data_IF_980537933882
#
_entry.id   IF_980537933882
#
_cell.length_a   1.000
_cell.length_b   1.000
_cell.length_c   1.000
_cell.angle_alpha   90.00
_cell.angle_beta   90.00
_cell.angle_gamma   90.00
#
_symmetry.space_group_name_H-M   'P 1'
#
loop_
_entity.id
_entity.type
_entity.pdbx_description
1 polymer ?
#
# COMPACT_ATOMS: atom_id res chain seq x y z
N UNK A 1 -24.90 -8.77 7.41
CA UNK A 1 -25.16 -8.85 5.99
C UNK A 1 -24.19 -9.76 5.81
N UNK A 2 -24.19 -10.47 4.27
CA UNK A 2 -23.46 -11.69 4.33
C UNK A 2 -22.36 -11.11 3.46
N UNK A 3 -21.06 -11.80 3.30
CA UNK A 3 -19.40 -11.30 2.44
C UNK A 3 -20.34 -10.91 1.05
N UNK A 4 -20.99 -11.20 0.34
CA UNK A 4 -21.67 -11.28 -1.33
C UNK A 4 -22.69 -9.48 -1.03
N UNK A 5 -23.25 -9.24 0.32
CA UNK A 5 -23.94 -8.31 -0.01
C UNK A 5 -22.83 -6.86 -0.23
N UNK A 6 -21.73 -7.27 0.34
CA UNK A 6 -20.70 -6.00 0.33
C UNK A 6 -19.36 -5.72 -0.62
N UNK A 7 -19.43 -7.02 -1.78
CA UNK A 7 -19.08 -6.86 -2.51
C UNK A 7 -19.54 -7.08 -3.99
N UNK A 8 -20.88 -6.28 -4.25
CA UNK A 8 -21.32 -5.52 -5.53
C UNK A 8 -21.26 -4.54 -5.75
N UNK A 9 -20.26 -3.57 -4.98
CA UNK A 9 -19.71 -2.37 -5.58
C UNK A 9 -18.32 -2.10 -6.15
N UNK A 10 -18.17 -2.11 -7.56
CA UNK A 10 -17.48 -1.89 -8.46
C UNK A 10 -16.74 -0.54 -8.73
N UNK A 11 -16.01 0.13 -8.07
CA UNK A 11 -15.96 1.62 -8.46
C UNK A 11 -14.61 1.47 -9.10
N UNK A 12 -14.61 2.27 -9.58
CA UNK A 12 -13.54 3.24 -10.59
C UNK A 12 -13.18 4.60 -9.55
N UNK A 13 -11.66 4.03 -9.04
CA UNK A 13 -10.91 4.60 -7.78
C UNK A 13 -9.86 5.63 -8.04
N UNK A 14 -9.79 6.54 -8.06
CA UNK A 14 -8.11 6.88 -7.79
C UNK A 14 -7.38 6.45 -7.35
N UNK A 15 -6.33 6.57 -7.70
CA UNK A 15 -4.60 5.98 -7.00
C UNK A 15 -3.42 6.81 -7.12
N UNK A 16 -2.81 6.34 -6.28
CA UNK A 16 -0.92 6.70 -6.12
C UNK A 16 -0.17 5.52 -5.82
N UNK A 17 0.71 6.00 -6.52
CA UNK A 17 2.00 5.11 -6.19
C UNK A 17 3.15 5.98 -5.64
N UNK A 18 3.99 5.60 -4.55
CA UNK A 18 4.92 6.30 -3.79
C UNK A 18 6.43 5.21 -3.68
N UNK A 19 7.43 5.27 -4.29
CA UNK A 19 8.75 4.17 -4.19
C UNK A 19 9.34 4.59 -3.20
N UNK A 20 9.50 4.03 -1.77
CA UNK A 20 10.25 4.79 -0.73
C UNK A 20 11.89 3.84 -1.49
N UNK A 21 12.72 4.90 -2.42
CA UNK A 21 14.17 4.71 -2.28
C UNK A 21 15.07 5.58 -2.32
N UNK A 22 16.28 5.35 -1.90
CA UNK A 22 17.44 6.19 -2.30
C UNK A 22 18.78 5.83 -3.37
N UNK A 23 18.15 4.88 -3.96
CA UNK A 23 18.51 4.76 -4.83
C UNK A 23 18.28 4.68 -6.49
N UNK A 24 17.20 4.06 -6.39
CA UNK A 24 16.22 4.35 -7.62
C UNK A 24 15.68 5.72 -8.39
N UNK A 25 15.67 5.87 -9.04
CA UNK A 25 14.90 7.39 -10.17
C UNK A 25 13.50 6.54 -10.84
N UNK A 26 12.46 7.22 -11.49
CA UNK A 26 11.43 6.95 -11.95
C UNK A 26 11.73 6.23 -13.12
N UNK A 27 12.77 6.01 -13.53
CA UNK A 27 13.07 5.50 -15.09
C UNK A 27 13.69 4.00 -14.67
N UNK A 28 14.20 3.92 -13.02
CA UNK A 28 14.99 2.47 -12.43
C UNK A 28 13.69 1.84 -11.41
N UNK A 29 13.04 2.64 -11.15
CA UNK A 29 11.61 1.59 -10.36
C UNK A 29 10.62 0.54 -10.64
N UNK A 30 11.37 -0.16 -11.16
CA UNK A 30 10.49 -1.83 -11.74
C UNK A 30 9.35 -1.76 -10.70
N UNK A 31 9.32 -1.35 -9.53
CA UNK A 31 8.58 -2.30 -8.48
C UNK A 31 7.38 -0.99 -8.61
N UNK A 32 7.68 0.28 -8.59
CA UNK A 32 6.51 1.19 -8.61
C UNK A 32 5.77 1.07 -10.13
N UNK A 33 6.29 0.97 -11.19
CA UNK A 33 5.91 0.23 -12.33
C UNK A 33 5.19 -1.34 -12.44
N UNK A 34 5.40 -1.92 -11.54
CA UNK A 34 4.32 -2.99 -11.18
C UNK A 34 3.32 -3.09 -10.64
N UNK A 35 3.53 -2.44 -9.59
CA UNK A 35 2.44 -1.99 -9.17
C UNK A 35 1.30 -1.17 -9.82
N UNK A 36 1.72 0.20 -10.67
CA UNK A 36 0.70 0.53 -11.63
C UNK A 36 0.00 0.01 -12.45
N UNK A 37 0.70 -1.12 -13.31
CA UNK A 37 0.22 -2.26 -14.43
C UNK A 37 -0.54 -2.89 -14.07
N UNK A 38 -0.36 -3.90 -12.69
CA UNK A 38 -1.28 -4.29 -11.98
C UNK A 38 -2.66 -3.87 -11.91
N UNK A 39 -2.50 -2.45 -11.08
CA UNK A 39 -3.48 -1.54 -10.44
C UNK A 39 -4.48 -0.85 -11.74
N UNK A 40 -3.85 -0.29 -12.93
CA UNK A 40 -4.11 0.37 -13.87
C UNK A 40 -5.43 0.24 -14.68
N UNK A 41 -5.43 -1.40 -14.57
CA UNK A 41 -6.38 -2.08 -15.59
C UNK A 41 -7.87 -1.94 -14.79
N UNK A 42 -7.92 -1.34 -13.60
CA UNK A 42 -9.45 -1.45 -13.08
C UNK A 42 -9.30 0.03 -12.27
N UNK A 43 -8.63 0.64 -11.85
CA UNK A 43 -8.13 2.43 -10.99
C UNK A 43 -7.42 3.32 -12.43
N UNK A 44 -7.62 4.65 -12.04
CA UNK A 44 -7.05 5.60 -12.62
C UNK A 44 -5.54 6.04 -11.46
N UNK A 45 -4.70 6.09 -12.20
CA UNK A 45 -3.31 6.67 -11.51
C UNK A 45 -3.51 7.74 -11.62
N UNK A 46 -3.42 8.97 -10.53
CA UNK A 46 -3.31 10.12 -10.34
C UNK A 46 -2.10 10.59 -9.62
N UNK A 47 -1.34 9.83 -9.26
CA UNK A 47 0.14 10.15 -8.42
C UNK A 47 1.00 9.13 -8.84
N UNK A 48 2.30 9.38 -8.64
CA UNK A 48 3.50 8.35 -8.68
C UNK A 48 4.68 9.36 -8.81
N UNK A 49 5.25 9.03 -7.23
CA UNK A 49 6.59 9.38 -7.16
C UNK A 49 7.76 8.80 -6.83
N UNK A 50 8.97 8.58 -7.02
CA UNK A 50 10.38 7.97 -6.33
C UNK A 50 10.80 8.69 -5.34
N UNK A 51 10.49 8.58 -3.83
CA UNK A 51 10.92 9.44 -2.49
C UNK A 51 12.00 8.82 -1.64
N UNK A 52 13.10 9.90 -1.75
CA UNK A 52 14.16 9.17 -0.34
C UNK A 52 13.60 8.53 0.38
N UNK A 53 13.82 7.78 1.03
CA UNK A 53 14.28 7.02 2.43
C UNK A 53 14.69 7.89 3.54
N UNK A 54 13.83 9.29 3.53
CA UNK A 54 13.87 10.18 4.63
C UNK A 54 12.40 10.53 5.15
N UNK A 55 12.23 10.54 6.57
CA UNK A 55 10.49 10.77 7.19
C UNK A 55 10.15 11.53 6.57
N UNK A 56 10.75 12.96 6.78
CA UNK A 56 9.68 13.74 6.36
C UNK A 56 10.04 13.93 5.00
N UNK A 57 10.26 13.46 4.12
CA UNK A 57 10.09 13.58 2.58
C UNK A 57 8.96 12.78 2.62
N UNK A 58 8.94 11.19 2.81
CA UNK A 58 7.88 9.97 2.83
C UNK A 58 6.97 10.82 3.08
N UNK A 59 7.01 11.37 4.55
CA UNK A 59 5.30 11.99 5.12
C UNK A 59 4.61 12.82 4.15
N UNK A 60 5.67 13.95 3.74
CA UNK A 60 4.74 14.92 2.82
C UNK A 60 4.39 14.47 1.83
N UNK A 61 4.95 13.96 1.12
CA UNK A 61 4.49 12.95 0.09
C UNK A 61 3.14 12.22 -0.25
N UNK A 62 3.36 11.98 1.28
CA UNK A 62 2.04 11.23 1.75
C UNK A 62 0.56 12.00 1.88
N UNK A 63 1.29 12.90 2.73
CA UNK A 63 -0.16 14.03 3.05
C UNK A 63 -0.27 14.68 2.01
N UNK A 64 0.05 14.60 1.15
CA UNK A 64 0.13 15.83 -0.03
C UNK A 64 -0.31 15.14 -1.63
N UNK A 65 -0.55 13.77 -1.33
CA UNK A 65 -1.28 12.95 -2.35
C UNK A 65 -2.59 13.00 -1.91
N UNK A 66 -3.29 13.52 -2.91
CA UNK A 66 -5.02 13.85 -3.29
C UNK A 66 -5.55 12.11 -4.37
N UNK A 67 -5.90 11.12 -3.08
CA UNK A 67 -6.62 10.12 -4.24
C UNK A 67 -7.07 9.26 -3.08
N UNK A 68 -8.33 8.24 -4.05
CA UNK A 68 -8.82 7.83 -2.57
C UNK A 68 -7.94 6.18 -2.19
N UNK A 69 -7.04 6.15 -2.66
CA UNK A 69 -6.19 4.89 -1.82
C UNK A 69 -4.93 5.22 -2.80
N UNK A 70 -3.59 4.57 -1.49
CA UNK A 70 -2.17 5.22 -1.91
C UNK A 70 -1.25 4.20 -1.76
N UNK A 71 -0.71 3.66 -2.37
CA UNK A 71 -0.12 2.11 -2.18
C UNK A 71 2.16 2.87 -2.18
N UNK A 72 2.39 2.48 -0.61
CA UNK A 72 3.94 3.01 -0.36
C UNK A 72 4.37 2.00 -0.73
N UNK A 73 5.29 1.59 -1.00
CA UNK A 73 6.05 0.63 -1.67
C UNK A 73 8.05 1.01 -1.07
N UNK A 74 8.38 -0.08 -0.57
CA UNK A 74 9.58 -0.30 0.03
C UNK A 74 9.59 0.25 1.17
N UNK A 75 11.19 0.06 1.74
CA UNK A 75 11.50 0.75 3.39
C UNK A 75 10.66 0.25 4.68
N UNK A 76 10.06 -0.92 4.54
CA UNK A 76 9.39 -2.01 5.33
C UNK A 76 10.36 -2.93 6.25
N UNK A 77 11.64 -3.27 6.22
CA UNK A 77 12.43 -4.11 6.74
C UNK A 77 12.46 -3.23 7.98
N UNK A 78 14.21 -3.79 8.52
CA UNK A 78 14.17 -3.33 10.07
C UNK A 78 15.52 -2.76 9.83
N UNK A 79 16.27 -2.37 9.13
CA UNK A 79 17.15 -1.80 8.74
C UNK A 79 17.37 -0.02 8.94
N UNK A 80 17.71 0.36 9.34
CA UNK A 80 18.64 1.97 9.51
C UNK A 80 17.58 2.91 8.84
N UNK A 81 17.76 2.08 7.66
CA UNK A 81 17.25 3.27 6.24
C UNK A 81 16.11 2.79 6.10
N UNK A 82 15.41 1.81 6.54
CA UNK A 82 13.41 1.63 6.40
C UNK A 82 12.99 2.16 7.36
N UNK A 83 12.16 3.21 6.41
CA UNK A 83 11.93 4.48 7.45
C UNK A 83 10.15 4.82 7.04
N UNK A 84 9.89 3.96 6.20
CA UNK A 84 8.61 4.05 5.83
C UNK A 84 7.17 4.07 6.65
N UNK A 85 7.27 2.99 7.46
CA UNK A 85 6.61 2.65 8.76
C UNK A 85 6.99 3.89 9.40
N UNK A 86 7.86 4.23 10.05
CA UNK A 86 8.06 5.45 10.96
C UNK A 86 7.35 6.70 9.90
N UNK A 87 7.29 6.92 8.89
CA UNK A 87 7.08 8.37 8.41
C UNK A 87 5.49 8.30 8.16
N UNK A 88 5.01 7.40 8.24
CA UNK A 88 3.46 7.20 7.82
C UNK A 88 2.62 6.73 8.80
N UNK A 89 2.66 5.69 9.49
CA UNK A 89 1.97 4.89 10.50
C UNK A 89 1.68 6.09 11.41
N UNK A 90 2.48 6.69 11.98
CA UNK A 90 1.61 7.91 13.07
C UNK A 90 0.61 8.56 12.50
N UNK A 91 0.67 8.60 11.61
CA UNK A 91 -0.52 9.50 10.61
C UNK A 91 -1.88 8.81 10.90
N UNK A 92 -1.97 7.50 10.84
CA UNK A 92 -2.73 6.86 10.83
C UNK A 92 -4.23 7.32 11.46
N UNK A 93 -5.01 7.70 11.29
CA UNK A 93 -6.70 7.87 11.81
C UNK A 93 -7.26 6.66 12.23
N UNK A 94 -6.79 5.30 10.68
CA UNK A 94 -7.24 4.17 12.05
C UNK A 94 -6.50 3.29 11.53
N UNK A 95 -6.31 2.08 11.84
CA UNK A 95 -5.52 1.05 11.24
C UNK A 95 -6.40 0.06 10.66
N UNK A 96 -5.83 -0.64 9.81
CA UNK A 96 -6.40 -1.57 9.10
C UNK A 96 -5.60 -3.21 9.20
N UNK A 97 -5.52 -3.44 10.74
CA UNK A 97 -4.63 -4.45 11.42
C UNK A 97 -4.35 -5.69 10.47
N UNK A 98 -5.56 -6.25 9.96
CA UNK A 98 -5.86 -7.25 9.19
C UNK A 98 -5.17 -7.31 7.52
N UNK A 99 -5.01 -6.40 7.38
CA UNK A 99 -3.67 -6.07 5.81
C UNK A 99 -2.64 -6.98 6.14
N UNK A 100 -1.83 -6.52 7.39
CA UNK A 100 -0.64 -6.50 7.69
C UNK A 100 -0.80 -8.41 8.17
N UNK A 101 -1.57 -8.94 8.71
CA UNK A 101 -1.91 -9.96 9.57
C UNK A 101 -2.04 -10.98 8.15
N UNK A 102 -2.76 -10.73 7.38
CA UNK A 102 -3.14 -11.56 5.99
C UNK A 102 -1.41 -11.64 5.09
N UNK A 103 -0.93 -10.38 4.72
CA UNK A 103 0.02 -10.20 3.83
C UNK A 103 1.48 -10.96 5.04
N UNK A 104 1.50 -11.20 5.79
CA UNK A 104 2.52 -11.78 6.04
C UNK A 104 2.16 -13.70 6.38
N UNK A 105 0.94 -13.55 6.62
CA UNK A 105 0.33 -15.52 6.47
C UNK A 105 1.04 -15.76 5.09
N UNK A 106 0.44 -14.87 3.95
CA UNK A 106 0.59 -15.18 2.78
C UNK A 106 2.20 -15.78 2.71
N UNK A 107 3.04 -14.54 2.92
CA UNK A 107 4.35 -14.32 3.07
C UNK A 107 5.29 -15.69 3.63
N UNK A 108 4.73 -16.12 4.62
CA UNK A 108 5.33 -17.12 5.26
C UNK A 108 5.55 -18.23 4.92
N UNK A 109 3.83 -18.43 3.86
CA UNK A 109 4.52 -19.96 2.95
C UNK A 109 5.11 -19.60 1.67
N UNK A 110 5.62 -18.67 1.57
CA UNK A 110 6.70 -18.32 0.52
C UNK A 110 8.18 -18.18 1.14
N UNK A 111 8.51 -17.75 1.99
CA UNK A 111 9.50 -17.58 2.64
C UNK A 111 9.94 -17.15 4.27
N UNK A 112 8.67 -18.83 4.93
CA UNK A 112 9.06 -19.26 6.29
C UNK A 112 8.83 -18.12 7.35
N UNK A 113 9.82 -18.38 8.50
CA UNK A 113 9.63 -17.29 9.25
C UNK A 113 10.37 -15.79 9.53
N UNK A 114 10.97 -16.18 7.70
CA UNK A 114 11.52 -14.33 7.46
C UNK A 114 10.22 -13.72 7.53
N UNK A 115 9.20 -13.78 6.98
CA UNK A 115 8.30 -13.39 6.72
C UNK A 115 7.42 -12.47 7.89
N UNK A 116 8.10 -12.91 9.61
CA UNK A 116 8.06 -12.08 11.05
C UNK A 116 8.48 -10.73 10.82
N UNK A 117 9.75 -10.26 9.75
CA UNK A 117 10.64 -8.82 10.35
C UNK A 117 9.97 -8.12 9.04
N UNK A 118 8.69 -8.58 8.13
CA UNK A 118 8.19 -7.27 7.57
C UNK A 118 7.00 -6.78 8.02
N UNK A 119 7.09 -5.02 8.10
CA UNK A 119 6.13 -4.72 8.86
C UNK A 119 4.89 -3.76 7.95
N UNK A 120 4.82 -4.74 6.59
CA UNK A 120 3.57 -4.37 6.11
C UNK A 120 2.43 -3.66 6.78
N UNK A 121 1.84 -2.75 6.55
CA UNK A 121 0.78 -1.92 7.20
C UNK A 121 -0.20 -1.46 6.33
N UNK A 122 -1.19 -1.25 6.62
CA UNK A 122 -2.51 -0.52 6.47
C UNK A 122 -3.08 0.35 6.76
N UNK A 123 -3.97 1.22 6.85
CA UNK A 123 -4.74 2.58 7.79
C UNK A 123 -5.00 3.45 7.29
N UNK A 124 -5.97 4.42 7.40
CA UNK A 124 -6.41 5.22 6.85
C UNK A 124 -6.09 7.13 7.36
N UNK A 125 -5.60 7.53 6.55
CA UNK A 125 -5.04 8.93 6.49
C UNK A 125 -6.28 9.84 6.20
N UNK A 126 -7.85 10.30 7.39
CA UNK A 126 -8.60 10.92 7.03
C UNK A 126 -9.12 9.89 6.03
N UNK A 127 -9.87 10.37 5.05
CA UNK A 127 -10.68 9.42 4.21
C UNK A 127 -9.94 8.74 2.85
N UNK A 128 -8.41 8.98 2.83
CA UNK A 128 -7.67 8.53 2.15
C UNK A 128 -6.75 6.70 2.61
N UNK A 129 -7.39 6.03 1.83
CA UNK A 129 -6.30 4.15 1.95
C UNK A 129 -4.91 4.38 2.17
N UNK A 130 -4.82 3.78 2.64
CA UNK A 130 -2.61 3.39 2.33
C UNK A 130 -2.44 2.48 2.66
N UNK A 131 -1.50 1.49 2.02
CA UNK A 131 -1.48 0.49 1.87
C UNK A 131 0.41 0.24 2.10
N UNK A 132 1.04 0.17 3.17
CA UNK A 132 2.72 -0.04 3.06
C UNK A 132 3.03 -1.00 2.83
N UNK A 133 3.47 -1.50 2.03
CA UNK A 133 4.08 -3.05 1.06
C UNK A 133 6.06 -2.75 1.26
N UNK A 134 6.68 -4.08 1.45
CA UNK A 134 7.36 -4.38 0.87
C UNK A 134 7.68 -4.21 -0.73
N UNK A 135 9.25 -3.58 -1.28
CA UNK A 135 9.38 -3.42 -2.54
C UNK A 135 9.79 -4.38 -3.66
N UNK A 136 9.83 -5.86 -2.87
CA UNK A 136 10.09 -6.75 -3.77
C UNK A 136 8.92 -7.65 -4.72
N UNK A 137 9.33 -8.08 -6.07
CA UNK A 137 8.31 -8.13 -6.89
C UNK A 137 7.18 -9.23 -6.19
N UNK A 138 7.50 -10.37 -5.68
CA UNK A 138 6.56 -11.56 -4.92
C UNK A 138 5.66 -10.73 -4.21
N UNK A 139 6.17 -9.86 -3.34
CA UNK A 139 5.52 -9.46 -2.33
C UNK A 139 4.81 -8.06 -2.53
N UNK A 140 4.80 -6.83 -3.65
CA UNK A 140 3.99 -6.47 -4.58
C UNK A 140 2.54 -7.52 -5.28
N UNK A 141 3.07 -8.64 -5.74
CA UNK A 141 1.98 -9.28 -6.72
C UNK A 141 1.01 -10.11 -5.52
N UNK A 142 1.46 -10.57 -4.20
CA UNK A 142 1.15 -10.93 -3.52
C UNK A 142 -0.17 -10.06 -2.34
N UNK A 143 0.51 -8.81 -1.96
CA UNK A 143 -0.14 -7.72 -1.89
C UNK A 143 -1.33 -7.54 -2.82
N UNK A 144 -1.15 -6.68 -3.55
CA UNK A 144 -1.74 -6.14 -4.56
C UNK A 144 -2.84 -7.12 -5.55
N UNK A 145 -2.56 -8.02 -5.90
CA UNK A 145 -3.82 -10.18 -6.62
C UNK A 145 -4.43 -10.07 -4.97
N UNK A 146 -3.89 -10.50 -4.09
CA UNK A 146 -4.57 -11.49 -3.17
C UNK A 146 -5.44 -10.39 -1.93
N UNK A 147 -4.71 -9.02 -1.60
CA UNK A 147 -5.17 -8.84 -0.50
C UNK A 147 -5.98 -7.28 -1.05
N UNK A 148 -5.46 -6.52 -1.80
CA UNK A 148 -6.17 -4.87 -2.13
C UNK A 148 -7.05 -4.91 -3.21
N UNK A 149 -6.69 -5.59 -4.33
CA UNK A 149 -7.64 -5.11 -5.68
C UNK A 149 -9.06 -6.21 -4.82
N UNK A 150 -8.72 -7.35 -4.32
CA UNK A 150 -9.91 -7.78 -4.09
C UNK A 150 -11.11 -7.14 -3.14
N UNK A 151 -10.69 -6.42 -2.32
CA UNK A 151 -11.15 -5.62 -1.26
C UNK A 151 -11.09 -4.16 -1.19
N UNK A 152 -10.40 -3.62 -1.93
CA UNK A 152 -10.39 -1.85 -2.06
C UNK A 152 -11.69 -1.32 -2.60
N UNK A 153 -13.11 -2.00 -3.23
CA UNK A 153 -14.11 -1.30 -3.41
C UNK A 153 -15.04 -1.78 -2.15
N UNK A 154 -14.95 -2.92 -1.40
CA UNK A 154 -15.40 -2.35 -0.20
C UNK A 154 -14.60 -2.06 0.59
N UNK A 155 -13.59 -1.69 0.86
CA UNK A 155 -13.50 -0.51 2.30
C UNK A 155 -13.45 0.63 1.83
N UNK A 156 -13.50 0.80 0.56
CA UNK A 156 -14.14 2.56 0.09
C UNK A 156 -15.28 2.84 0.34
N UNK A 157 -16.34 1.65 0.21
CA UNK A 157 -17.99 1.30 0.61
C UNK A 157 -18.13 1.93 2.17
N UNK A 158 -17.02 1.22 2.48
CA UNK A 158 -17.29 1.31 4.17
C UNK A 158 -16.63 2.70 4.68
N UNK A 159 -15.84 3.24 3.67
CA UNK A 159 -15.61 4.73 4.05
C UNK A 159 -16.44 5.11 4.02
N UNK A 160 -17.03 5.26 3.29
CA UNK A 160 -18.09 6.58 2.43
C UNK A 160 -19.84 6.03 2.64
N UNK A 161 -19.84 4.72 3.16
CA UNK A 161 -21.59 4.80 3.59
C UNK A 161 -21.68 5.94 4.82
N UNK A 162 -22.80 6.39 5.04
CA UNK A 162 -23.69 7.08 5.92
C UNK A 162 -24.33 5.92 7.17
#
# INVERSE_FOLDING_TARGET
>A
MSVKDHKEHDYVLTFGVITASSTRTEKTDDSGKLIIDLISKAHKLVYYKVVKDDIVMLRDAVLETNCDFLIVNGGTGLSRFDLTVEAIKPYFTKNIDGFGELFRMISYKEIGSAAMMSRASAGLINKKIVFIIPGSPAAIASAVKELIMPEISHIYYELNKE
#
